data_IF_043329914693
#
_entry.id   IF_043329914693
#
_cell.length_a   1.000
_cell.length_b   1.000
_cell.length_c   1.000
_cell.angle_alpha   90.00
_cell.angle_beta   90.00
_cell.angle_gamma   90.00
#
_symmetry.space_group_name_H-M   'P 1'
#
loop_
_entity.id
_entity.type
_entity.pdbx_description
1 polymer ?
#
# COMPACT_ATOMS: atom_id res chain seq x y z
N UNK A 1 8.25 -3.41 -35.53
CA UNK A 1 8.60 -4.20 -33.93
C UNK A 1 8.41 -3.99 -32.67
N UNK A 2 8.43 -2.55 -32.43
CA UNK A 2 8.09 -1.55 -31.39
C UNK A 2 6.57 -1.29 -31.04
N UNK A 3 5.85 -1.15 -31.83
CA UNK A 3 4.46 -1.18 -31.82
C UNK A 3 3.67 -2.79 -31.08
N UNK A 4 4.21 -3.31 -32.02
CA UNK A 4 4.00 -5.21 -31.84
C UNK A 4 4.01 -5.55 -30.15
N UNK A 5 5.40 -4.95 -29.70
CA UNK A 5 5.60 -5.13 -28.84
C UNK A 5 4.75 -4.93 -27.56
N UNK A 6 4.27 -3.50 -27.50
CA UNK A 6 3.76 -2.54 -26.79
C UNK A 6 2.24 -3.18 -26.77
N UNK A 7 1.59 -3.37 -27.74
CA UNK A 7 0.37 -4.26 -28.19
C UNK A 7 -0.01 -5.47 -27.17
N UNK A 8 1.12 -6.63 -27.54
CA UNK A 8 1.30 -7.55 -26.53
C UNK A 8 1.50 -7.34 -25.10
N UNK A 9 2.57 -6.52 -24.53
CA UNK A 9 2.08 -5.80 -23.26
C UNK A 9 1.13 -5.46 -23.18
N UNK A 10 0.59 -4.75 -23.43
CA UNK A 10 -1.29 -4.22 -23.13
C UNK A 10 -2.35 -5.27 -22.95
N UNK A 11 -1.85 -6.26 -23.98
CA UNK A 11 -2.45 -7.58 -23.92
C UNK A 11 -2.69 -8.32 -22.73
N UNK A 12 -1.60 -8.66 -22.46
CA UNK A 12 -0.79 -9.13 -21.01
C UNK A 12 -1.21 -8.74 -19.98
N UNK A 13 -0.82 -7.67 -19.45
CA UNK A 13 -1.71 -6.77 -18.78
C UNK A 13 -3.24 -6.63 -18.53
N UNK A 14 -4.15 -6.87 -19.24
CA UNK A 14 -5.25 -7.19 -19.53
C UNK A 14 -5.65 -8.27 -18.82
N UNK A 15 -5.09 -9.37 -19.21
CA UNK A 15 -4.79 -10.78 -19.08
C UNK A 15 -5.13 -11.01 -17.42
N UNK A 16 -3.93 -10.70 -17.28
CA UNK A 16 -3.64 -10.61 -15.87
C UNK A 16 -4.16 -10.10 -14.96
N UNK A 17 -4.60 -8.66 -15.24
CA UNK A 17 -5.34 -7.87 -14.63
C UNK A 17 -7.34 -8.99 -14.22
N UNK A 18 -7.76 -9.42 -15.35
CA UNK A 18 -8.63 -10.10 -15.05
C UNK A 18 -8.79 -11.82 -14.62
N UNK A 19 -7.38 -12.10 -14.65
CA UNK A 19 -7.00 -13.44 -13.90
C UNK A 19 -7.38 -13.04 -12.31
N UNK A 20 -6.58 -12.06 -12.28
CA UNK A 20 -6.66 -11.32 -10.88
C UNK A 20 -7.77 -10.74 -10.50
N UNK A 21 -8.50 -10.66 -10.94
CA UNK A 21 -9.74 -10.06 -10.68
C UNK A 21 -10.67 -11.41 -10.08
N UNK A 22 -10.79 -12.33 -11.22
CA UNK A 22 -11.31 -13.69 -10.95
C UNK A 22 -10.71 -14.32 -9.47
N UNK A 23 -9.66 -14.16 -9.00
CA UNK A 23 -8.82 -14.48 -7.92
C UNK A 23 -9.74 -13.83 -6.44
N UNK A 24 -9.51 -12.32 -6.89
CA UNK A 24 -9.97 -11.64 -5.86
C UNK A 24 -11.42 -12.69 -5.67
N UNK A 25 -12.27 -12.43 -6.62
CA UNK A 25 -13.85 -12.52 -6.33
C UNK A 25 -13.69 -13.92 -5.94
N UNK A 26 -12.94 -15.13 -6.22
CA UNK A 26 -12.75 -16.25 -5.79
C UNK A 26 -12.65 -16.38 -4.56
N UNK A 27 -11.47 -15.61 -3.44
CA UNK A 27 -10.76 -15.84 -2.23
C UNK A 27 -11.29 -14.70 -1.53
N UNK A 28 -11.65 -14.31 -2.08
CA UNK A 28 -11.87 -12.38 -1.42
C UNK A 28 -11.13 -12.23 0.24
N UNK A 29 -10.21 -11.96 -0.29
CA UNK A 29 -8.72 -11.66 0.50
C UNK A 29 -9.16 -10.45 1.56
N UNK A 30 -9.15 -10.24 2.39
CA UNK A 30 -8.91 -8.43 2.70
C UNK A 30 -7.83 -7.92 2.26
N UNK A 31 -7.80 -6.66 1.78
CA UNK A 31 -7.06 -5.93 1.29
C UNK A 31 -6.79 -4.88 1.77
N UNK A 32 -5.31 -4.50 1.78
CA UNK A 32 -4.72 -3.04 2.45
C UNK A 32 -4.27 -2.66 1.37
N UNK A 33 -4.53 -1.31 1.07
CA UNK A 33 -4.01 -0.49 0.35
C UNK A 33 -2.84 0.23 0.55
N UNK A 34 -1.62 0.77 0.58
CA UNK A 34 -1.08 1.85 1.00
C UNK A 34 -0.32 2.45 0.42
N UNK A 35 -0.87 3.96 0.19
CA UNK A 35 -0.02 5.04 -1.13
C UNK A 35 0.48 5.94 -0.39
N UNK A 36 1.13 6.93 -1.40
CA UNK A 36 1.61 8.34 -0.56
C UNK A 36 2.87 8.63 -1.34
N UNK A 37 3.37 9.38 -0.92
CA UNK A 37 4.89 9.62 -1.76
C UNK A 37 5.88 9.23 -0.83
N UNK A 38 6.48 9.20 0.63
CA UNK A 38 7.01 8.99 1.12
C UNK A 38 6.33 7.92 2.26
N UNK A 39 7.10 6.64 2.68
CA UNK A 39 6.83 5.52 3.72
C UNK A 39 6.29 4.40 2.96
N UNK A 40 5.81 4.94 1.81
CA UNK A 40 4.99 3.51 1.34
C UNK A 40 5.70 2.05 1.92
N UNK A 41 6.72 1.61 1.02
CA UNK A 41 7.21 0.65 1.42
C UNK A 41 7.50 -0.21 2.89
N UNK A 42 7.92 1.05 3.44
CA UNK A 42 8.16 0.58 4.76
C UNK A 42 6.69 0.10 5.92
N UNK A 43 5.91 1.18 5.52
CA UNK A 43 4.57 0.98 5.88
C UNK A 43 4.04 -0.36 5.78
N UNK A 44 3.73 -0.74 4.03
CA UNK A 44 3.46 -2.23 3.98
C UNK A 44 4.28 -2.95 4.38
N UNK A 45 5.69 -3.11 4.84
CA UNK A 45 6.49 -4.21 4.92
C UNK A 45 5.87 -4.33 6.48
N UNK A 46 5.63 -3.29 7.70
CA UNK A 46 5.45 -3.23 8.86
C UNK A 46 3.82 -4.00 8.57
N UNK A 47 2.60 -3.50 8.03
CA UNK A 47 1.49 -4.09 8.00
C UNK A 47 1.61 -5.52 7.69
N UNK A 48 2.52 -6.00 6.85
CA UNK A 48 2.71 -7.07 6.59
C UNK A 48 2.84 -8.00 7.45
N UNK A 49 4.05 -7.33 8.11
CA UNK A 49 4.90 -8.17 9.21
C UNK A 49 3.91 -8.01 10.52
N UNK A 50 3.51 -7.58 10.94
CA UNK A 50 2.29 -7.29 12.24
C UNK A 50 1.12 -8.50 11.81
N UNK A 51 0.19 -8.80 10.44
CA UNK A 51 -0.51 -9.27 10.24
C UNK A 51 -0.15 -10.40 10.10
N UNK A 52 1.23 -10.87 9.76
CA UNK A 52 1.56 -12.27 9.28
C UNK A 52 1.83 -12.95 11.09
N UNK A 53 1.90 -12.27 11.97
CA UNK A 53 1.91 -13.38 13.08
C UNK A 53 0.47 -14.10 13.15
N UNK A 54 -0.23 -13.74 12.78
CA UNK A 54 -1.73 -14.36 12.95
C UNK A 54 -2.37 -14.92 11.78
N UNK A 55 -2.31 -14.80 10.60
CA UNK A 55 -3.00 -14.77 9.25
C UNK A 55 -1.88 -15.17 8.08
N UNK A 56 -2.42 -15.85 7.27
CA UNK A 56 -1.66 -16.22 6.05
C UNK A 56 -1.73 -14.50 4.94
N UNK A 57 -0.40 -13.90 5.12
CA UNK A 57 -0.47 -12.67 4.20
C UNK A 57 0.45 -12.74 2.80
N UNK A 58 -0.06 -12.14 2.27
CA UNK A 58 0.87 -11.79 0.64
C UNK A 58 1.04 -10.04 0.76
N UNK A 59 2.15 -9.51 0.44
CA UNK A 59 2.53 -8.48 0.18
C UNK A 59 2.83 -8.45 -1.67
N UNK A 60 3.18 -6.99 -1.68
CA UNK A 60 3.51 -6.32 -3.01
C UNK A 60 5.14 -6.33 -2.97
N UNK A 61 5.81 -6.86 -3.88
CA UNK A 61 7.37 -6.43 -3.51
C UNK A 61 7.96 -5.39 -4.05
N UNK A 62 8.30 -4.52 -4.22
CA UNK A 62 9.31 -2.86 -4.03
C UNK A 62 8.49 -2.18 -5.79
N UNK A 63 9.21 -3.00 -6.30
CA UNK A 63 8.97 -2.38 -7.94
C UNK A 63 6.94 -2.93 -8.56
N UNK A 64 6.51 -3.58 -7.64
CA UNK A 64 5.17 -4.11 -7.95
C UNK A 64 3.68 -3.21 -7.29
N UNK A 65 4.26 -2.05 -7.86
CA UNK A 65 2.80 -1.19 -7.34
C UNK A 65 2.04 -0.52 -8.58
N UNK A 66 2.33 -1.50 -9.86
CA UNK A 66 1.90 -0.95 -10.98
C UNK A 66 0.60 -1.36 -11.70
N UNK A 67 0.33 -1.75 -12.92
CA UNK A 67 -1.26 -2.14 -13.21
C UNK A 67 -0.36 -3.36 -13.63
N UNK A 68 0.80 -3.71 -13.74
CA UNK A 68 1.33 -5.45 -14.00
C UNK A 68 1.99 -5.76 -12.51
N UNK A 69 2.36 -5.18 -11.57
CA UNK A 69 2.84 -5.57 -10.44
C UNK A 69 1.89 -5.91 -9.31
N UNK A 70 0.42 -5.36 -9.15
CA UNK A 70 -0.18 -5.55 -8.74
C UNK A 70 -1.14 -7.05 -9.16
N UNK A 71 -1.32 -7.08 -10.44
CA UNK A 71 -1.74 -8.96 -10.85
C UNK A 71 -0.82 -10.04 -10.83
N UNK A 72 0.44 -9.61 -10.77
CA UNK A 72 1.33 -10.68 -10.42
C UNK A 72 1.50 -11.03 -9.03
N UNK A 73 1.42 -9.93 -7.53
CA UNK A 73 1.25 -9.91 -6.64
C UNK A 73 0.47 -10.63 -6.20
N UNK A 74 -1.09 -10.51 -6.64
CA UNK A 74 -2.29 -11.12 -6.53
C UNK A 74 -2.34 -12.91 -6.71
N UNK A 75 -1.47 -13.06 -8.14
CA UNK A 75 -1.47 -14.52 -8.79
C UNK A 75 -0.02 -15.18 -7.99
N UNK A 76 0.76 -14.19 -7.32
CA UNK A 76 1.63 -15.12 -6.60
C UNK A 76 3.03 -15.38 -7.57
N UNK A 77 3.06 -14.64 -8.44
CA UNK A 77 3.94 -14.86 -9.09
C UNK A 77 4.79 -13.46 -9.46
N UNK A 78 6.15 -14.25 -9.70
CA UNK A 78 7.20 -12.69 -10.46
C UNK A 78 6.81 -12.41 -11.74
N UNK A 79 7.93 -10.96 -12.10
CA UNK A 79 7.87 -10.92 -13.72
C UNK A 79 8.80 -11.91 -14.27
N UNK A 80 8.20 -12.30 -15.90
CA UNK A 80 8.78 -13.14 -16.12
C UNK A 80 9.91 -11.96 -17.28
N UNK A 81 9.81 -11.11 -17.17
CA UNK A 81 11.08 -9.47 -17.60
C UNK A 81 10.30 -9.77 -19.29
N UNK A 82 11.77 -10.22 -19.78
CA UNK A 82 11.72 -10.29 -21.38
C UNK A 82 11.66 -11.48 -22.03
N UNK A 83 11.21 -12.61 -21.23
CA UNK A 83 10.71 -14.02 -21.64
C UNK A 83 9.33 -14.02 -22.16
N UNK A 84 8.76 -14.36 -23.39
CA UNK A 84 7.76 -14.67 -23.59
C UNK A 84 7.06 -15.93 -23.08
N UNK A 85 7.50 -17.25 -23.50
CA UNK A 85 7.69 -18.02 -22.29
C UNK A 85 7.02 -18.28 -20.91
N UNK A 86 7.59 -17.45 -20.00
CA UNK A 86 8.09 -17.12 -18.78
C UNK A 86 6.95 -16.33 -18.26
N UNK A 87 5.96 -15.05 -19.74
CA UNK A 87 4.55 -14.94 -19.26
C UNK A 87 3.26 -15.50 -20.03
N UNK A 88 3.50 -16.70 -20.47
CA UNK A 88 2.52 -17.61 -20.50
C UNK A 88 2.56 -18.51 -19.65
N UNK A 89 3.67 -19.06 -18.90
CA UNK A 89 3.56 -19.94 -17.58
C UNK A 89 2.71 -19.01 -16.43
N UNK A 90 2.65 -17.60 -16.08
CA UNK A 90 2.22 -16.91 -15.31
C UNK A 90 0.95 -16.82 -15.73
N UNK A 91 0.12 -16.60 -16.80
CA UNK A 91 -0.85 -16.65 -17.16
C UNK A 91 -1.69 -17.95 -17.24
N UNK A 92 -0.98 -19.05 -17.48
CA UNK A 92 -1.29 -20.74 -17.13
C UNK A 92 -1.24 -21.07 -15.31
N UNK A 93 -0.93 -20.03 -14.84
CA UNK A 93 -0.39 -19.88 -13.51
C UNK A 93 -1.84 -19.37 -12.60
N UNK A 94 -2.17 -18.08 -13.15
CA UNK A 94 -3.26 -17.09 -13.01
C UNK A 94 -4.46 -17.80 -13.17
N UNK A 95 -4.52 -18.12 -14.10
CA UNK A 95 -6.08 -19.30 -14.71
C UNK A 95 -5.69 -20.29 -13.90
N UNK A 96 -4.69 -21.20 -13.16
CA UNK A 96 -4.61 -22.26 -12.47
C UNK A 96 -5.75 -21.68 -10.66
N UNK A 97 -4.68 -20.81 -10.84
CA UNK A 97 -4.98 -19.87 -9.26
C UNK A 97 -6.54 -19.86 -9.32
N UNK A 98 -7.29 -18.98 -10.27
CA UNK A 98 -8.56 -18.56 -10.61
C UNK A 98 -9.41 -19.40 -10.19
N UNK A 99 -9.41 -21.02 -10.62
CA UNK A 99 -10.15 -22.07 -11.01
C UNK A 99 -9.79 -23.02 -9.87
N UNK A 100 -8.44 -23.08 -9.42
CA UNK A 100 -8.48 -24.26 -8.08
C UNK A 100 -8.87 -24.01 -7.10
N UNK A 101 -9.09 -24.70 -6.11
CA UNK A 101 -9.29 -24.68 -4.73
C UNK A 101 -8.19 -24.82 -3.77
N UNK A 102 -7.00 -24.39 -4.20
CA UNK A 102 -5.76 -23.90 -2.99
C UNK A 102 -5.71 -23.16 -2.21
N UNK A 103 -4.97 -23.98 -1.19
CA UNK A 103 -5.00 -22.34 -0.15
C UNK A 103 -4.76 -21.22 -0.83
N UNK A 104 -4.70 -19.78 -0.72
CA UNK A 104 -4.86 -18.45 -0.50
C UNK A 104 -4.57 -17.86 0.55
N UNK A 105 -3.84 -16.71 0.75
CA UNK A 105 -3.42 -15.55 1.78
C UNK A 105 -4.96 -14.59 2.23
N UNK A 106 -5.14 -15.11 3.33
CA UNK A 106 -6.32 -14.31 3.71
C UNK A 106 -5.93 -12.68 3.66
N UNK A 107 -4.77 -12.14 4.03
CA UNK A 107 -4.77 -10.98 3.49
C UNK A 107 -3.76 -10.22 2.47
N UNK A 108 -3.95 -9.09 2.14
CA UNK A 108 -3.33 -8.92 0.39
C UNK A 108 -2.80 -7.25 1.05
N UNK A 109 -1.68 -7.23 1.49
CA UNK A 109 -1.20 -6.06 1.59
C UNK A 109 -0.51 -5.18 0.53
N UNK A 110 -1.01 -4.56 -0.14
CA UNK A 110 -0.81 -3.53 -1.61
C UNK A 110 -0.24 -2.50 -1.72
N UNK A 111 1.13 -2.23 -1.83
CA UNK A 111 1.82 -0.84 -2.17
C UNK A 111 1.28 -0.57 -3.30
N UNK A 112 0.57 0.38 -3.59
CA UNK A 112 -0.12 1.11 -4.61
C UNK A 112 0.66 2.46 -5.02
N UNK A 113 1.59 2.40 -6.04
CA UNK A 113 2.08 3.66 -6.92
C UNK A 113 1.26 4.34 -7.63
N UNK A 114 1.55 5.44 -7.67
CA UNK A 114 1.08 6.28 -9.14
C UNK A 114 2.23 7.73 -9.42
N UNK A 115 2.85 7.43 -10.58
CA UNK A 115 3.68 8.14 -11.36
C UNK A 115 2.89 9.20 -12.55
N UNK A 116 1.68 8.62 -12.66
CA UNK A 116 0.57 9.35 -13.88
C UNK A 116 -0.56 9.23 -13.72
N UNK A 117 -1.47 10.62 -14.29
CA UNK A 117 -2.58 10.51 -13.67
C UNK A 117 -3.39 9.51 -14.14
N UNK A 118 -4.40 8.81 -13.46
CA UNK A 118 -5.28 7.80 -13.44
C UNK A 118 -4.88 6.20 -12.83
N UNK A 119 -3.06 6.54 -12.16
CA UNK A 119 -2.76 4.85 -12.39
C UNK A 119 -3.62 4.17 -10.57
N UNK A 120 -3.73 5.24 -9.99
CA UNK A 120 -4.44 4.82 -8.30
C UNK A 120 -5.79 4.49 -8.93
N UNK A 121 -6.48 5.54 -9.72
CA UNK A 121 -7.51 5.73 -9.98
C UNK A 121 -8.28 4.44 -11.05
N UNK A 122 -7.57 3.86 -11.59
CA UNK A 122 -7.99 2.90 -12.23
C UNK A 122 -7.20 1.39 -11.74
N UNK A 123 -7.02 1.54 -10.65
CA UNK A 123 -6.17 0.26 -9.84
C UNK A 123 -7.34 0.07 -8.96
N UNK A 124 -8.32 0.86 -8.21
CA UNK A 124 -9.31 1.04 -7.62
C UNK A 124 -10.36 0.47 -8.05
N UNK A 125 -10.65 0.92 -9.25
CA UNK A 125 -11.92 0.20 -9.88
C UNK A 125 -12.19 -1.13 -10.29
N UNK A 126 -11.11 -2.14 -10.42
CA UNK A 126 -11.22 -3.18 -10.13
C UNK A 126 -11.01 -4.01 -9.17
N UNK A 127 -10.01 -3.70 -8.28
CA UNK A 127 -9.42 -3.85 -6.83
C UNK A 127 -10.17 -3.55 -5.86
N UNK A 128 -10.83 -4.16 -5.07
CA UNK A 128 -11.81 -3.73 -4.04
C UNK A 128 -10.52 -3.52 -2.88
N UNK A 129 -10.72 -2.65 -2.62
CA UNK A 129 -9.55 -2.34 -0.57
C UNK A 129 -10.44 -1.64 0.43
N UNK A 130 -10.43 -2.90 1.14
CA UNK A 130 -10.76 -2.71 2.40
C UNK A 130 -10.40 -1.65 3.46
N UNK A 131 -8.77 -1.60 3.28
CA UNK A 131 -7.86 -1.00 4.32
C UNK A 131 -7.46 -0.21 3.42
N UNK A 132 -7.21 1.58 3.44
CA UNK A 132 -6.62 2.30 2.71
C UNK A 132 -5.51 2.97 3.82
N UNK A 133 -4.49 2.84 3.38
CA UNK A 133 -3.62 4.10 4.14
C UNK A 133 -3.08 4.83 3.61
N UNK A 134 -2.59 5.96 3.92
CA UNK A 134 -2.66 7.44 3.43
C UNK A 134 -1.35 7.46 3.73
N UNK A 135 0.14 7.59 3.76
CA UNK A 135 1.36 7.72 4.30
C UNK A 135 1.61 9.47 4.69
N UNK A 136 1.94 9.94 3.42
CA UNK A 136 2.59 11.39 3.52
C UNK A 136 2.55 12.10 2.42
N UNK A 137 1.97 13.01 1.61
CA UNK A 137 1.80 13.80 0.42
C UNK A 137 2.51 15.37 0.86
N UNK A 138 3.98 14.95 0.61
CA UNK A 138 4.77 16.76 0.67
C UNK A 138 4.39 17.81 -0.17
N UNK A 139 4.61 19.10 0.24
CA UNK A 139 4.29 19.93 -0.35
C UNK A 139 4.64 20.53 -1.89
N UNK A 140 5.60 19.91 -1.76
CA UNK A 140 6.48 19.62 -3.03
C UNK A 140 6.81 17.89 -3.59
N UNK A 141 5.83 17.60 -4.43
CA UNK A 141 6.04 16.09 -4.53
C UNK A 141 7.07 16.07 -5.97
N UNK A 142 7.65 14.69 -5.88
CA UNK A 142 8.76 14.58 -6.82
C UNK A 142 7.18 13.36 -7.88
N UNK A 143 7.64 13.54 -9.57
CA UNK A 143 6.90 13.53 -10.22
C UNK A 143 5.67 14.54 -10.60
N UNK A 144 5.39 15.64 -9.96
CA UNK A 144 4.25 16.19 -10.35
C UNK A 144 4.77 16.87 -12.28
N UNK A 145 5.78 17.03 -12.26
CA UNK A 145 6.77 17.05 -14.16
C UNK A 145 4.90 16.44 -14.53
N UNK A 146 4.74 14.83 -14.30
CA UNK A 146 3.53 14.31 -15.52
C UNK A 146 2.30 14.99 -14.84
N UNK A 147 2.12 15.48 -13.37
CA UNK A 147 0.76 16.25 -13.31
C UNK A 147 0.45 17.56 -13.95
N UNK A 148 -1.11 18.11 -14.22
CA UNK A 148 -0.90 19.60 -14.75
C UNK A 148 -0.86 20.72 -13.76
N UNK A 149 -1.28 19.83 -12.63
CA UNK A 149 -1.03 21.00 -11.40
C UNK A 149 -0.82 19.69 -9.61
N UNK A 150 -0.77 20.54 -8.83
CA UNK A 150 -0.87 19.93 -7.54
C UNK A 150 -2.20 19.13 -6.79
N UNK A 151 -3.03 20.09 -6.97
CA UNK A 151 -4.46 19.16 -7.26
C UNK A 151 -4.49 18.18 -8.03
N UNK A 152 -4.15 18.30 -8.91
CA UNK A 152 -4.59 16.64 -10.09
C UNK A 152 -3.41 15.57 -9.31
N UNK A 153 -2.79 16.03 -8.93
CA UNK A 153 -1.38 15.14 -7.96
C UNK A 153 -2.03 14.60 -6.84
N UNK A 154 -2.77 15.41 -5.78
CA UNK A 154 -3.74 14.97 -4.54
C UNK A 154 -4.78 14.52 -5.34
N UNK A 155 -5.78 14.69 -5.87
CA UNK A 155 -6.43 14.11 -5.97
C UNK A 155 -6.46 12.40 -7.00
N UNK A 156 -5.20 12.27 -7.70
CA UNK A 156 -4.71 10.94 -7.99
C UNK A 156 -4.42 10.25 -6.75
N UNK A 157 -3.09 10.77 -5.83
CA UNK A 157 -3.02 9.86 -4.45
C UNK A 157 -4.47 9.89 -3.34
N UNK A 158 -5.27 10.71 -3.32
CA UNK A 158 -5.85 10.44 -2.31
C UNK A 158 -7.16 9.32 -2.77
N UNK A 159 -7.29 9.48 -4.17
CA UNK A 159 -8.11 8.17 -5.00
C UNK A 159 -8.53 6.95 -4.32
N UNK A 160 -7.24 6.47 -3.60
CA UNK A 160 -7.32 4.74 -2.63
C UNK A 160 -7.84 5.26 -1.18
N UNK A 161 -7.97 5.92 -0.70
CA UNK A 161 -8.39 6.14 0.57
C UNK A 161 -10.13 6.53 0.31
N UNK A 162 -10.29 7.39 -0.92
CA UNK A 162 -11.72 8.19 -1.47
C UNK A 162 -12.73 6.90 -2.10
N UNK A 163 -11.91 5.70 -2.64
CA UNK A 163 -12.48 4.40 -2.79
C UNK A 163 -13.05 3.70 -2.06
N UNK A 164 -13.32 3.82 -0.97
CA UNK A 164 -13.12 2.91 -0.03
C UNK A 164 -14.72 3.46 0.63
N UNK A 165 -15.80 2.26 0.61
CA UNK A 165 -16.65 2.05 1.44
C UNK A 165 -16.86 2.85 2.94
N UNK A 166 -18.47 2.84 3.27
CA UNK A 166 -18.43 2.86 4.45
C UNK A 166 -18.24 1.84 5.39
N UNK A 167 -18.10 0.74 4.93
CA UNK A 167 -17.49 -0.47 5.89
C UNK A 167 -16.02 -0.24 5.77
N UNK A 168 -15.44 0.07 5.11
CA UNK A 168 -13.70 0.13 4.85
C UNK A 168 -13.24 1.26 6.05
N UNK A 169 -12.03 0.85 6.29
CA UNK A 169 -11.33 1.94 7.27
C UNK A 169 -9.82 2.71 6.31
N UNK A 170 -10.19 3.95 6.85
CA UNK A 170 -8.68 4.86 5.97
C UNK A 170 -8.25 5.43 7.49
N UNK A 171 -6.85 4.72 7.22
CA UNK A 171 -5.50 5.04 8.13
C UNK A 171 -5.00 6.79 7.37
N UNK A 172 -5.16 7.39 7.80
CA UNK A 172 -4.59 9.00 7.78
C UNK A 172 -3.37 9.30 8.75
N UNK A 173 -2.48 9.81 8.22
CA UNK A 173 -1.02 10.35 8.53
C UNK A 173 -1.86 11.91 8.94
N UNK A 174 -1.95 12.43 10.49
CA UNK A 174 -2.15 13.73 10.89
C UNK A 174 -1.21 14.61 10.89
N UNK A 175 -0.51 14.38 10.61
CA UNK A 175 1.33 15.16 10.52
C UNK A 175 0.99 15.86 9.40
N UNK A 176 0.17 15.48 8.60
CA UNK A 176 0.17 16.29 7.02
C UNK A 176 -0.82 17.10 6.43
N UNK A 177 -0.70 18.49 6.76
CA UNK A 177 -1.69 19.34 6.87
C UNK A 177 -3.37 18.47 5.23
N UNK A 178 -2.40 18.23 4.24
CA UNK A 178 -3.28 17.69 3.44
C UNK A 178 -4.03 16.49 3.02
N UNK A 179 -3.63 15.81 4.24
CA UNK A 179 -4.35 14.37 4.48
C UNK A 179 -5.16 14.45 5.60
N UNK A 180 -4.90 15.47 7.09
CA UNK A 180 -5.68 16.00 7.43
C UNK A 180 -7.13 16.58 7.42
N UNK A 181 -7.01 17.29 6.52
CA UNK A 181 -8.00 17.94 5.80
C UNK A 181 -9.04 17.22 4.52
N UNK A 182 -8.25 15.99 4.68
CA UNK A 182 -9.15 14.62 3.56
C UNK A 182 -10.46 14.57 4.74
N UNK A 183 -10.16 14.12 6.01
CA UNK A 183 -11.14 13.52 7.16
C UNK A 183 -12.70 13.54 6.62
N UNK A 184 -13.19 14.79 5.97
CA UNK A 184 -14.45 14.94 6.35
C UNK A 184 -15.12 15.03 4.65
N UNK A 185 -14.15 14.28 3.79
CA UNK A 185 -14.16 14.05 2.67
C UNK A 185 -14.38 12.66 2.36
N UNK A 186 -14.24 11.81 3.73
CA UNK A 186 -14.32 10.28 3.31
C UNK A 186 -15.67 9.87 3.78
N UNK A 187 -15.70 8.79 2.89
CA UNK A 187 -17.38 7.94 3.56
C UNK A 187 -16.96 7.11 4.30
N UNK A 188 -15.55 6.66 4.16
CA UNK A 188 -14.92 5.25 4.87
C UNK A 188 -14.83 5.62 6.77
N UNK A 189 -14.51 4.63 7.60
CA UNK A 189 -14.47 5.00 8.90
C UNK A 189 -12.61 5.46 9.34
N UNK A 190 -12.89 6.52 9.67
CA UNK A 190 -11.04 6.82 9.82
C UNK A 190 -10.72 6.59 10.69
N UNK A 191 -9.38 6.11 10.85
CA UNK A 191 -8.25 5.84 12.37
C UNK A 191 -6.69 6.87 11.63
N UNK A 192 -6.73 7.97 12.74
CA UNK A 192 -5.77 8.60 12.57
C UNK A 192 -4.24 8.86 13.24
N UNK A 193 -3.32 8.74 13.00
CA UNK A 193 -2.01 8.64 13.86
C UNK A 193 -1.30 9.92 13.75
N UNK A 194 -0.50 10.26 14.19
CA UNK A 194 0.72 11.30 13.95
C UNK A 194 1.11 12.24 15.46
N UNK A 195 1.79 13.19 15.50
CA UNK A 195 2.22 14.00 16.79
C UNK A 195 1.12 15.17 17.10
N UNK A 196 0.82 15.46 16.35
CA UNK A 196 -0.87 16.06 16.55
C UNK A 196 -1.54 15.47 17.84
N UNK A 197 -1.90 16.48 18.84
CA UNK A 197 -3.53 15.52 19.30
C UNK A 197 -4.69 15.65 18.84
N UNK A 198 -4.59 15.89 17.81
CA UNK A 198 -6.06 15.67 16.74
C UNK A 198 -5.91 14.38 16.38
N UNK A 199 -4.44 13.75 16.66
CA UNK A 199 -4.30 12.33 16.08
C UNK A 199 -5.38 11.16 17.24
N UNK A 200 -5.89 10.16 16.61
CA UNK A 200 -6.44 9.20 17.37
C UNK A 200 -5.31 8.55 18.23
N UNK A 201 -4.07 7.97 17.21
CA UNK A 201 -3.44 7.33 18.01
C UNK A 201 -2.17 8.13 18.08
N UNK A 202 -1.51 8.93 19.47
CA UNK A 202 -1.00 9.99 19.47
C UNK A 202 0.82 9.09 19.52
N UNK A 203 1.64 9.86 18.74
CA UNK A 203 3.12 9.71 19.04
C UNK A 203 3.69 10.49 20.08
N UNK A 204 4.47 9.89 20.96
CA UNK A 204 5.24 10.47 22.10
C UNK A 204 6.05 9.94 22.49
N UNK A 205 7.31 10.79 22.92
CA UNK A 205 8.39 10.91 23.83
C UNK A 205 9.41 10.01 22.61
N UNK A 206 9.89 10.24 21.78
CA UNK A 206 10.99 9.90 20.18
C UNK A 206 12.45 9.90 21.00
N UNK A 207 12.70 8.82 21.52
CA UNK A 207 14.11 8.81 21.96
C UNK A 207 14.98 7.54 21.30
N UNK A 208 16.29 8.17 21.16
CA UNK A 208 17.40 7.32 20.34
C UNK A 208 17.83 6.13 21.49
N UNK A 209 18.29 4.98 21.48
CA UNK A 209 18.14 4.47 22.69
C UNK A 209 19.47 3.93 22.19
N UNK A 210 20.98 3.38 23.10
CA UNK A 210 22.04 2.95 22.98
C UNK A 210 22.21 1.78 23.59
N UNK A 211 22.88 1.10 22.86
CA UNK A 211 23.06 -0.70 23.36
C UNK A 211 25.38 -0.39 23.31
N UNK A 212 25.22 -1.17 24.86
CA UNK A 212 26.94 -0.83 24.80
C UNK A 212 27.62 0.42 24.31
N UNK A 213 26.77 1.73 24.77
CA UNK A 213 27.40 3.12 23.77
C UNK A 213 27.42 2.91 22.32
N UNK A 214 26.69 1.78 21.54
CA UNK A 214 26.30 2.20 20.11
C UNK A 214 25.16 2.49 20.13
N UNK A 215 24.93 3.30 18.85
CA UNK A 215 23.72 3.39 19.08
C UNK A 215 22.56 2.50 18.17
N UNK A 216 21.68 2.45 18.87
CA UNK A 216 21.13 1.14 18.79
C UNK A 216 19.63 0.85 17.86
N UNK A 217 18.84 2.19 18.35
CA UNK A 217 17.19 2.43 17.63
C UNK A 217 17.28 3.30 17.85
N UNK A 218 15.62 3.39 17.99
CA UNK A 218 14.58 4.26 18.38
C UNK A 218 13.70 3.83 19.32
N UNK A 219 13.07 4.63 20.32
CA UNK A 219 12.15 4.10 21.05
C UNK A 219 10.46 5.69 21.33
N UNK A 220 9.70 5.04 21.00
CA UNK A 220 8.75 6.05 21.16
C UNK A 220 7.43 5.14 21.59
N UNK A 221 6.74 6.29 22.26
CA UNK A 221 4.83 5.58 22.44
C UNK A 221 3.89 5.73 21.27
N UNK A 222 2.75 5.16 21.63
CA UNK A 222 1.44 5.14 20.77
C UNK A 222 0.67 4.79 21.86
N UNK A 223 -0.22 6.10 21.77
CA UNK A 223 -1.08 6.61 23.31
C UNK A 223 -2.30 6.40 22.44
N UNK A 224 -3.25 5.51 22.33
CA UNK A 224 -4.83 5.06 21.96
C UNK A 224 -5.81 5.12 23.02
N UNK A 225 -6.88 5.65 23.20
CA UNK A 225 -7.93 5.64 23.90
C UNK A 225 -7.70 5.33 25.83
N UNK A 226 -6.46 6.09 25.85
CA UNK A 226 -6.19 5.98 27.07
C UNK A 226 -4.74 5.13 27.44
N UNK A 227 -4.98 4.00 26.20
CA UNK A 227 -4.16 3.11 26.62
C UNK A 227 -2.44 3.55 26.12
N UNK A 228 -1.38 3.75 26.41
CA UNK A 228 0.10 3.51 26.19
C UNK A 228 0.75 2.39 26.19
N UNK A 229 1.30 2.61 24.39
CA UNK A 229 1.94 1.20 24.09
C UNK A 229 3.37 1.51 23.80
N UNK A 230 4.23 1.36 24.82
CA UNK A 230 5.83 1.73 24.10
C UNK A 230 6.63 0.79 22.83
N UNK A 231 6.99 1.74 22.33
CA UNK A 231 7.54 0.54 21.02
C UNK A 231 8.58 0.85 20.74
N UNK A 232 9.55 -0.26 20.32
CA UNK A 232 11.54 -0.46 20.31
C UNK A 232 11.74 -0.59 18.80
N UNK A 233 12.40 -0.01 18.15
CA UNK A 233 12.53 -0.16 16.75
C UNK A 233 14.24 -0.47 16.69
N UNK A 234 14.52 -1.61 16.83
CA UNK A 234 15.72 -2.33 17.14
C UNK A 234 16.32 -1.92 15.51
N UNK A 235 17.81 -1.03 15.33
CA UNK A 235 18.60 -1.10 14.20
C UNK A 235 17.92 0.24 13.27
N UNK A 236 16.99 0.13 13.75
CA UNK A 236 16.40 1.83 13.05
C UNK A 236 16.79 3.26 13.68
N UNK A 237 17.19 3.97 13.06
CA UNK A 237 17.20 5.32 13.76
C UNK A 237 17.00 6.77 13.15
N UNK A 238 16.13 6.09 12.06
CA UNK A 238 15.75 7.24 11.05
C UNK A 238 14.00 7.55 11.67
N UNK A 239 13.55 8.73 11.77
CA UNK A 239 12.41 9.18 12.63
C UNK A 239 11.26 8.59 11.83
N UNK A 240 11.44 9.57 10.44
CA UNK A 240 10.85 8.94 9.34
C UNK A 240 9.91 7.81 9.63
N UNK A 241 10.43 6.55 10.24
CA UNK A 241 10.28 5.18 10.23
C UNK A 241 9.08 4.74 10.89
N UNK A 242 9.13 6.17 11.73
CA UNK A 242 8.31 5.68 13.31
C UNK A 242 6.20 5.90 12.90
N UNK A 243 6.46 6.58 11.80
CA UNK A 243 4.94 6.46 10.98
C UNK A 243 4.70 5.20 10.45
N UNK A 244 5.18 4.80 9.86
CA UNK A 244 5.37 3.32 9.28
C UNK A 244 5.03 2.26 10.29
N UNK A 245 5.60 2.41 11.34
CA UNK A 245 5.47 1.46 12.68
C UNK A 245 4.04 1.59 13.83
N UNK A 246 3.78 2.72 13.50
CA UNK A 246 2.56 3.10 13.95
C UNK A 246 1.26 2.72 13.51
#
# INVERSE_FOLDING_TARGET
>A
MFLIKNLAKKIVAKILCLEARLIIKRYQPKVVGVTGSVGKTSTKDAIAKVLAVKYQVRKSEKSYNSEFGLPLTIIGAKSAWNSSLGWLEIIARGLWVAISGQKYPEWLVLEVGADRPGDIKNVVKWLPIDIGVLTRLPAVPVHIEFFKNKHQYLEEKTSLVKSLTEAGWAILNFDDPVIKDLTDKLKARVISYGHTSEAKILISNEQLYYDNDQLAGLNFKLDYVGDSLPVRLSGIIGRHQIGAAT
#
